data_IF_897501963136
#
_entry.id   IF_897501963136
#
_cell.length_a   1.000
_cell.length_b   1.000
_cell.length_c   1.000
_cell.angle_alpha   90.00
_cell.angle_beta   90.00
_cell.angle_gamma   90.00
#
_symmetry.space_group_name_H-M   'P 1'
#
loop_
_entity.id
_entity.type
_entity.pdbx_description
1 polymer ?
#
# COMPACT_ATOMS: atom_id res chain seq x y z
N UNK A 1 -30.45 28.12 5.16
CA UNK A 1 -29.58 28.13 5.93
C UNK A 1 -28.78 26.22 6.01
N UNK A 2 -27.98 26.06 5.93
CA UNK A 2 -27.40 24.99 5.92
C UNK A 2 -27.11 24.17 7.09
N UNK A 3 -27.77 23.26 8.07
CA UNK A 3 -27.28 22.89 9.17
C UNK A 3 -26.97 21.41 9.31
N UNK A 4 -25.16 21.41 9.63
CA UNK A 4 -24.58 20.04 9.25
C UNK A 4 -24.30 19.36 10.66
N UNK A 5 -24.41 17.98 10.70
CA UNK A 5 -24.06 17.29 11.70
C UNK A 5 -22.31 17.18 12.47
N UNK A 6 -21.57 17.41 12.98
CA UNK A 6 -20.25 17.66 12.79
C UNK A 6 -19.68 16.61 14.42
N UNK A 7 -20.59 15.70 14.72
CA UNK A 7 -20.26 14.62 15.56
C UNK A 7 -19.76 13.26 14.38
N UNK A 8 -20.02 13.37 13.27
CA UNK A 8 -19.91 12.22 11.95
C UNK A 8 -18.98 12.97 10.90
N UNK A 9 -17.69 12.89 10.92
CA UNK A 9 -17.06 12.80 9.82
C UNK A 9 -16.57 11.98 9.11
N UNK A 10 -16.85 12.15 8.05
CA UNK A 10 -16.81 11.32 6.20
C UNK A 10 -15.93 11.72 5.40
N UNK A 11 -15.17 11.64 4.22
CA UNK A 11 -13.94 11.72 3.71
C UNK A 11 -15.21 11.18 2.31
N UNK A 12 -15.07 11.91 1.57
CA UNK A 12 -15.82 11.35 0.06
C UNK A 12 -14.40 11.35 -1.04
N UNK A 13 -13.81 9.70 -1.35
CA UNK A 13 -12.85 9.37 -2.21
C UNK A 13 -13.48 9.23 -3.66
N UNK A 14 -12.46 9.96 -4.57
CA UNK A 14 -12.64 8.79 -5.67
C UNK A 14 -11.76 8.40 -6.33
N UNK A 15 -12.27 6.65 -6.14
CA UNK A 15 -11.70 5.94 -6.69
C UNK A 15 -11.75 5.20 -8.69
N UNK A 16 -10.42 5.02 -8.35
CA UNK A 16 -10.65 4.47 -10.19
C UNK A 16 -10.88 3.35 -10.00
N UNK A 17 -11.47 2.69 -11.49
CA UNK A 17 -12.08 1.49 -12.27
C UNK A 17 -11.85 0.42 -11.45
N UNK A 18 -10.31 0.37 -12.13
CA UNK A 18 -9.75 -0.63 -11.84
C UNK A 18 -9.16 -1.10 -10.04
N UNK A 19 -9.13 -0.19 -9.44
CA UNK A 19 -8.95 0.06 -7.78
C UNK A 19 -10.18 -0.66 -7.12
N UNK A 20 -11.44 -0.12 -7.40
CA UNK A 20 -12.81 -0.03 -7.07
C UNK A 20 -13.31 -1.82 -6.67
N UNK A 21 -12.66 -2.53 -7.48
CA UNK A 21 -12.89 -3.89 -7.52
C UNK A 21 -12.24 -4.98 -6.07
N UNK A 22 -11.49 -4.25 -5.69
CA UNK A 22 -10.81 -4.56 -4.52
C UNK A 22 -11.10 -4.24 -2.92
N UNK A 23 -12.07 -2.81 -3.36
CA UNK A 23 -12.32 -2.05 -2.09
C UNK A 23 -13.61 -2.79 -2.01
N UNK A 24 -13.79 -3.07 -0.19
CA UNK A 24 -14.86 -3.83 0.29
C UNK A 24 -15.10 -3.13 1.32
N UNK A 25 -16.44 -3.06 1.46
CA UNK A 25 -17.57 -2.14 3.22
C UNK A 25 -16.51 -3.03 4.07
N UNK A 26 -16.06 -1.50 5.03
CA UNK A 26 -15.69 -1.93 6.42
C UNK A 26 -14.11 -2.30 5.94
N UNK A 27 -13.44 -1.94 4.78
CA UNK A 27 -12.25 -1.72 5.19
C UNK A 27 -11.55 -0.65 5.78
N UNK A 28 -10.61 -1.02 6.43
CA UNK A 28 -9.82 0.10 7.18
C UNK A 28 -9.24 1.09 6.29
N UNK A 29 -8.62 2.18 6.73
CA UNK A 29 -8.23 3.13 5.79
C UNK A 29 -7.18 3.98 6.75
N UNK A 30 -6.52 4.65 6.13
CA UNK A 30 -5.82 5.62 6.85
C UNK A 30 -6.39 7.05 6.21
N UNK A 31 -6.12 7.57 6.95
CA UNK A 31 -5.87 8.93 6.60
C UNK A 31 -5.36 10.11 6.98
N UNK A 32 -5.21 10.91 6.33
CA UNK A 32 -3.82 12.35 6.60
C UNK A 32 -4.63 13.24 5.95
N UNK A 33 -4.58 14.48 6.71
CA UNK A 33 -5.59 15.06 6.49
C UNK A 33 -4.73 16.64 6.08
N UNK A 34 -4.55 17.32 5.01
CA UNK A 34 -3.77 18.28 4.76
C UNK A 34 -3.38 19.67 6.21
N UNK A 35 -4.35 19.51 6.89
CA UNK A 35 -4.39 20.63 7.78
C UNK A 35 -3.41 19.93 9.25
N UNK A 36 -3.29 18.36 8.93
CA UNK A 36 -3.14 18.06 10.14
C UNK A 36 -1.30 17.31 9.49
N UNK A 37 -0.50 17.57 8.76
CA UNK A 37 0.68 16.64 8.17
C UNK A 37 1.45 15.94 8.76
N UNK A 38 1.46 15.82 10.58
CA UNK A 38 2.08 15.20 11.66
C UNK A 38 1.17 14.20 11.83
N UNK A 39 0.32 13.98 11.60
CA UNK A 39 -1.17 13.12 12.42
C UNK A 39 -1.55 12.15 10.94
N UNK A 40 -2.07 10.80 11.21
CA UNK A 40 -2.53 9.63 11.06
C UNK A 40 -3.71 9.24 11.37
N UNK A 41 -4.99 9.74 10.80
CA UNK A 41 -6.35 9.02 11.27
C UNK A 41 -7.17 7.80 10.86
N UNK A 42 -7.33 7.13 11.29
CA UNK A 42 -7.90 5.80 11.44
C UNK A 42 -9.51 6.12 10.82
N UNK A 43 -9.90 5.86 10.03
CA UNK A 43 -10.78 4.90 9.67
C UNK A 43 -11.68 3.93 8.75
N UNK A 44 -12.61 3.57 8.31
CA UNK A 44 -13.74 2.62 7.73
C UNK A 44 -14.26 3.45 6.33
N UNK A 45 -14.43 2.07 5.84
CA UNK A 45 -14.95 2.39 4.06
C UNK A 45 -16.89 2.26 5.11
N UNK A 46 -17.51 2.95 4.61
CA UNK A 46 -18.80 3.11 4.98
C UNK A 46 -19.96 3.12 3.84
N UNK A 47 -19.17 3.77 3.05
CA UNK A 47 -20.33 3.34 1.38
C UNK A 47 -19.60 3.20 0.18
N UNK A 48 -20.22 2.66 -0.87
CA UNK A 48 -19.24 2.51 -1.95
C UNK A 48 -20.11 2.77 -3.37
N UNK A 49 -19.74 3.74 -4.06
CA UNK A 49 -20.66 4.44 -5.21
C UNK A 49 -20.98 3.31 -6.45
N UNK A 50 -21.81 3.01 -6.65
CA UNK A 50 -22.46 2.21 -7.77
C UNK A 50 -22.67 2.69 -9.15
N UNK A 51 -22.37 4.11 -8.81
CA UNK A 51 -22.28 5.07 -10.31
C UNK A 51 -21.48 5.39 -10.20
N UNK A 52 -20.54 5.75 -11.40
CA UNK A 52 -19.30 6.32 -11.69
C UNK A 52 -19.63 7.71 -12.04
N UNK A 53 -18.97 8.41 -11.17
CA UNK A 53 -18.88 10.15 -11.41
C UNK A 53 -19.15 10.88 -12.83
N UNK A 54 -18.60 10.43 -13.97
CA UNK A 54 -18.64 11.10 -14.94
C UNK A 54 -19.41 10.38 -15.77
N UNK A 55 -20.48 9.57 -15.20
CA UNK A 55 -21.33 8.96 -16.20
C UNK A 55 -22.12 9.15 -16.95
N UNK A 56 -22.16 10.77 -16.99
CA UNK A 56 -23.58 11.82 -17.52
C UNK A 56 -23.59 13.40 -18.22
N UNK A 57 -22.16 13.71 -18.25
CA UNK A 57 -22.14 15.19 -19.15
C UNK A 57 -21.18 14.61 -20.63
N UNK A 58 -22.36 14.62 -21.54
CA UNK A 58 -21.53 14.98 -22.56
C UNK A 58 -20.75 13.99 -23.31
N UNK A 59 -21.34 13.00 -24.06
CA UNK A 59 -20.93 11.63 -24.66
C UNK A 59 -19.61 11.96 -25.74
N UNK A 60 -18.99 12.40 -25.68
CA UNK A 60 -17.42 12.76 -26.63
C UNK A 60 -16.49 12.83 -25.99
N UNK A 61 -16.03 12.16 -24.61
CA UNK A 61 -15.15 12.91 -23.66
C UNK A 61 -14.49 11.25 -24.07
N UNK A 62 -14.04 10.82 -25.13
CA UNK A 62 -12.92 9.38 -25.08
C UNK A 62 -11.54 8.94 -24.05
N UNK A 63 -11.20 9.95 -23.58
CA UNK A 63 -10.25 9.72 -22.49
C UNK A 63 -10.51 10.17 -21.33
N UNK A 64 -11.53 10.38 -20.59
CA UNK A 64 -11.84 10.12 -19.21
C UNK A 64 -12.14 8.75 -18.25
N UNK A 65 -11.01 9.01 -17.44
CA UNK A 65 -10.62 8.29 -15.72
C UNK A 65 -11.99 7.66 -15.51
N UNK A 66 -12.44 6.44 -15.52
CA UNK A 66 -13.91 6.09 -14.77
C UNK A 66 -13.50 6.09 -13.00
N UNK A 67 -13.81 7.36 -12.23
CA UNK A 67 -14.03 7.11 -10.88
C UNK A 67 -15.38 6.99 -10.20
N UNK A 68 -15.19 5.98 -9.52
CA UNK A 68 -16.51 6.01 -8.13
C UNK A 68 -16.27 6.55 -6.71
N UNK A 69 -17.47 7.07 -6.08
CA UNK A 69 -17.09 7.87 -5.06
C UNK A 69 -17.08 6.74 -3.80
N UNK A 70 -16.16 6.65 -2.46
CA UNK A 70 -16.29 5.99 -1.74
C UNK A 70 -16.31 7.08 -0.39
N UNK A 71 -17.26 6.49 0.39
CA UNK A 71 -17.10 7.36 1.87
C UNK A 71 -16.33 7.01 3.20
N UNK A 72 -15.76 7.09 3.19
CA UNK A 72 -14.44 6.87 4.59
C UNK A 72 -15.16 7.69 5.51
N UNK A 73 -15.64 7.08 6.80
CA UNK A 73 -15.73 7.88 8.34
C UNK A 73 -14.35 7.40 8.77
N UNK A 74 -14.14 8.58 9.37
CA UNK A 74 -13.16 8.91 10.61
C UNK A 74 -14.00 8.52 11.38
N UNK A 75 -12.60 7.42 12.18
CA UNK A 75 -13.08 6.92 13.71
C UNK A 75 -13.03 7.99 15.26
N UNK A 76 -13.56 8.51 15.60
CA UNK A 76 -13.95 9.31 16.61
C UNK A 76 -12.36 9.12 17.72
N UNK A 77 -12.20 7.98 17.71
CA UNK A 77 -11.33 7.39 19.15
C UNK A 77 -9.88 7.79 18.16
N UNK A 78 -9.00 8.16 17.15
CA UNK A 78 -8.14 8.47 16.46
C UNK A 78 -8.04 9.91 16.50
N UNK A 79 -9.06 10.93 16.55
CA UNK A 79 -8.78 12.44 16.82
C UNK A 79 -9.11 12.66 18.46
N UNK A 80 -9.49 11.98 19.09
CA UNK A 80 -10.02 12.14 20.56
C UNK A 80 -8.92 13.16 20.98
N UNK A 81 -7.20 12.40 21.25
CA UNK A 81 -6.64 13.27 21.96
C UNK A 81 -6.59 14.82 21.41
N UNK A 82 -6.69 15.11 20.06
CA UNK A 82 -6.85 16.31 19.49
C UNK A 82 -7.58 17.75 20.80
N UNK A 83 -9.57 16.76 20.77
CA UNK A 83 -10.09 17.69 21.24
C UNK A 83 -10.06 17.75 22.53
N UNK A 84 -9.92 19.45 23.35
CA UNK A 84 -9.80 20.17 24.67
C UNK A 84 -11.05 19.72 25.05
N UNK A 85 -10.47 19.71 26.85
CA UNK A 85 -12.03 19.48 27.70
C UNK A 85 -13.03 20.56 27.64
N UNK A 86 -12.84 21.61 27.12
CA UNK A 86 -13.30 22.75 27.09
C UNK A 86 -14.57 23.09 25.68
N UNK A 87 -14.07 22.31 24.54
CA UNK A 87 -14.76 22.12 23.50
C UNK A 87 -15.42 21.08 23.20
N UNK A 88 -15.79 20.30 24.39
CA UNK A 88 -16.18 19.02 24.84
C UNK A 88 -17.79 18.85 24.13
N UNK A 89 -18.38 19.76 23.80
CA UNK A 89 -19.15 19.84 23.21
C UNK A 89 -19.39 19.49 21.68
N UNK A 90 -19.47 18.51 21.56
CA UNK A 90 -19.62 18.17 19.65
C UNK A 90 -18.91 19.24 18.34
N UNK A 91 -18.07 19.50 18.68
CA UNK A 91 -17.30 19.92 17.50
C UNK A 91 -15.90 19.00 17.43
N UNK A 92 -15.88 18.55 16.39
CA UNK A 92 -14.86 17.85 15.53
C UNK A 92 -13.60 18.98 15.56
N UNK A 93 -12.44 18.38 15.22
CA UNK A 93 -11.35 19.17 14.44
C UNK A 93 -11.02 19.69 13.20
N UNK A 94 -11.91 18.84 12.49
CA UNK A 94 -12.17 18.71 11.07
C UNK A 94 -13.76 20.06 10.83
N UNK A 95 -13.37 20.32 9.69
CA UNK A 95 -14.55 21.43 8.82
C UNK A 95 -14.39 20.79 7.83
N UNK A 96 -16.24 20.78 7.31
CA UNK A 96 -16.46 20.49 5.53
C UNK A 96 -15.67 21.27 4.63
N UNK A 97 -15.00 20.70 3.77
CA UNK A 97 -14.36 21.53 2.30
C UNK A 97 -12.72 21.26 2.96
N UNK A 98 -12.25 20.59 3.70
CA UNK A 98 -10.91 20.23 3.85
C UNK A 98 -10.70 19.10 2.78
N UNK A 99 -9.16 19.34 2.56
CA UNK A 99 -8.77 17.74 1.97
C UNK A 99 -7.77 17.20 2.48
N UNK A 100 -8.41 15.53 1.97
CA UNK A 100 -7.13 14.65 2.51
C UNK A 100 -6.77 13.90 1.95
N UNK A 101 -5.73 13.10 1.70
CA UNK A 101 -5.46 11.51 1.34
C UNK A 101 -5.68 10.43 2.13
N UNK A 102 -6.57 9.82 1.36
CA UNK A 102 -6.71 8.28 2.24
C UNK A 102 -6.26 6.87 1.29
N UNK A 103 -5.83 6.34 1.95
CA UNK A 103 -5.42 4.79 1.67
C UNK A 103 -6.00 3.94 2.37
N UNK A 104 -6.88 3.18 1.50
CA UNK A 104 -7.35 1.89 1.78
C UNK A 104 -6.92 0.41 2.03
N UNK A 105 -6.83 -0.02 2.70
CA UNK A 105 -5.87 -1.47 3.21
C UNK A 105 -7.29 -2.60 2.95
N UNK A 106 -6.81 -2.73 1.53
CA UNK A 106 -7.50 -3.64 0.73
C UNK A 106 -7.66 -5.38 1.10
N UNK A 107 -6.30 -5.48 1.14
CA UNK A 107 -5.91 -6.70 1.85
C UNK A 107 -4.46 -6.49 3.14
N UNK A 108 -4.68 -7.71 3.94
CA UNK A 108 -3.90 -7.62 4.99
C UNK A 108 -3.81 -8.93 4.86
N UNK A 109 -1.61 -8.92 4.82
CA UNK A 109 -1.65 -10.43 5.77
C UNK A 109 -0.96 -10.67 6.75
N UNK A 110 -1.01 -11.79 7.87
CA UNK A 110 -0.65 -11.50 9.15
C UNK A 110 -0.12 -12.70 9.25
N UNK A 111 1.66 -12.30 9.95
CA UNK A 111 2.43 -13.13 10.13
C UNK A 111 3.06 -13.58 8.83
N UNK A 112 2.73 -13.31 7.22
CA UNK A 112 3.75 -12.83 6.56
C UNK A 112 5.32 -12.65 6.73
N UNK A 113 6.23 -13.26 5.36
CA UNK A 113 7.72 -13.00 5.32
C UNK A 113 7.41 -11.81 4.23
N UNK A 114 7.89 -10.59 4.32
CA UNK A 114 8.03 -9.63 3.86
C UNK A 114 9.29 -9.11 3.76
N UNK A 115 9.75 -8.94 2.14
CA UNK A 115 10.85 -8.29 1.62
C UNK A 115 10.80 -6.96 0.86
N UNK A 116 12.01 -6.36 0.55
CA UNK A 116 11.78 -4.90 -0.24
C UNK A 116 11.19 -5.40 -2.04
N UNK A 117 10.85 -4.77 -2.52
CA UNK A 117 10.19 -5.11 -3.78
C UNK A 117 11.25 -5.20 -4.57
N UNK A 118 12.16 -3.99 -4.77
CA UNK A 118 13.56 -4.15 -5.29
C UNK A 118 14.50 -5.81 -5.52
N UNK A 119 14.27 -6.38 -3.69
CA UNK A 119 14.98 -7.99 -3.90
C UNK A 119 14.43 -8.57 -4.98
N UNK A 120 13.24 -8.46 -5.60
CA UNK A 120 12.58 -9.62 -6.10
C UNK A 120 12.99 -8.96 -7.66
N UNK A 121 13.73 -10.77 -8.22
CA UNK A 121 13.67 -10.46 -9.81
C UNK A 121 13.55 -11.58 -10.41
N UNK A 122 13.09 -11.13 -11.61
CA UNK A 122 12.52 -12.02 -13.26
C UNK A 122 13.88 -13.18 -13.18
N UNK A 123 13.63 -13.84 -13.73
CA UNK A 123 14.84 -14.84 -14.91
C UNK A 123 14.27 -15.74 -15.35
N UNK A 124 15.08 -15.87 -16.49
CA UNK A 124 14.38 -16.60 -17.78
C UNK A 124 14.89 -18.03 -17.35
N UNK A 125 14.26 -19.35 -17.45
CA UNK A 125 14.39 -20.25 -16.80
C UNK A 125 14.07 -21.05 -18.40
N UNK A 126 15.29 -22.03 -18.88
CA UNK A 126 15.49 -22.57 -20.07
C UNK A 126 14.31 -23.87 -19.89
N UNK A 127 13.13 -24.33 -20.38
CA UNK A 127 12.47 -25.60 -19.89
C UNK A 127 11.60 -25.80 -21.22
N UNK A 128 12.84 -26.58 -21.85
CA UNK A 128 12.66 -27.09 -23.52
C UNK A 128 12.71 -26.18 -24.05
N UNK A 129 11.67 -26.37 -25.46
CA UNK A 129 11.76 -24.84 -26.46
C UNK A 129 10.80 -23.84 -25.49
N UNK A 130 10.21 -23.67 -24.41
CA UNK A 130 9.67 -22.81 -23.99
C UNK A 130 10.30 -21.96 -22.78
N UNK A 131 10.33 -20.84 -23.28
CA UNK A 131 10.76 -19.67 -22.16
C UNK A 131 10.25 -19.61 -21.06
N UNK A 132 10.15 -20.09 -20.11
CA UNK A 132 9.27 -19.71 -18.82
C UNK A 132 10.27 -18.60 -17.78
N UNK A 133 9.54 -17.51 -17.19
CA UNK A 133 10.15 -16.23 -16.46
C UNK A 133 9.72 -17.03 -15.16
N UNK A 134 10.59 -17.25 -14.84
CA UNK A 134 10.41 -17.35 -12.92
C UNK A 134 10.67 -16.03 -12.04
N UNK A 135 9.94 -15.79 -11.18
CA UNK A 135 9.93 -15.09 -10.15
C UNK A 135 11.35 -15.35 -8.94
N UNK A 136 12.12 -14.72 -8.65
CA UNK A 136 12.88 -15.46 -7.39
C UNK A 136 13.44 -14.25 -6.64
N UNK A 137 14.15 -14.65 -5.61
CA UNK A 137 15.22 -13.40 -4.71
C UNK A 137 16.53 -14.12 -4.79
N UNK A 138 17.65 -13.67 -4.09
CA UNK A 138 19.31 -13.94 -4.29
C UNK A 138 19.33 -14.06 -2.75
N UNK A 139 19.48 -14.96 -2.55
CA UNK A 139 20.28 -15.33 -0.72
C UNK A 139 21.34 -15.42 -0.56
N UNK A 140 22.04 -15.10 0.63
CA UNK A 140 23.36 -14.86 0.97
C UNK A 140 23.67 -16.70 1.67
N UNK A 141 24.15 -16.97 1.12
CA UNK A 141 24.97 -18.31 1.66
C UNK A 141 26.31 -18.51 1.77
N UNK A 142 26.59 -18.23 2.97
CA UNK A 142 28.50 -18.40 2.86
C UNK A 142 29.24 -17.56 2.54
N UNK A 143 28.43 -16.02 1.83
CA UNK A 143 29.48 -15.24 1.25
C UNK A 143 29.25 -15.66 -0.37
N UNK A 144 28.13 -16.45 -0.57
CA UNK A 144 27.68 -16.93 -1.70
C UNK A 144 25.99 -16.12 -2.21
N UNK A 145 25.89 -15.58 -2.98
CA UNK A 145 24.78 -15.30 -4.10
C UNK A 145 23.83 -16.61 -4.32
N UNK A 146 22.89 -17.03 -4.06
CA UNK A 146 22.02 -18.12 -4.58
C UNK A 146 21.02 -17.87 -4.52
N UNK A 147 20.31 -18.28 -5.88
CA UNK A 147 18.90 -17.90 -6.32
C UNK A 147 18.00 -18.83 -6.07
N UNK A 148 16.94 -18.25 -5.43
CA UNK A 148 15.93 -18.81 -4.54
C UNK A 148 14.87 -18.31 -5.48
N UNK A 149 13.66 -19.51 -5.79
CA UNK A 149 12.32 -19.23 -6.81
C UNK A 149 11.42 -19.31 -5.57
N UNK A 150 10.70 -17.74 -5.51
CA UNK A 150 9.47 -17.35 -5.21
C UNK A 150 8.41 -17.23 -5.39
N UNK A 151 7.40 -17.55 -4.88
CA UNK A 151 6.09 -17.04 -4.98
C UNK A 151 5.31 -15.84 -4.24
N UNK A 152 5.30 -14.75 -4.46
CA UNK A 152 4.89 -13.66 -3.78
C UNK A 152 3.33 -13.55 -3.85
N UNK A 153 2.66 -12.96 -2.81
CA UNK A 153 1.36 -12.42 -2.40
C UNK A 153 0.81 -11.32 -2.90
N UNK A 154 0.46 -10.39 -1.77
CA UNK A 154 0.20 -9.31 -1.82
C UNK A 154 1.33 -8.16 -1.54
N UNK A 155 1.18 -7.29 -2.04
CA UNK A 155 2.09 -6.46 -2.58
C UNK A 155 1.98 -4.47 -1.89
N UNK A 156 2.31 -3.69 -1.27
CA UNK A 156 2.31 -2.61 -1.26
C UNK A 156 3.29 -1.61 -2.02
N UNK A 157 3.93 -0.79 -1.88
CA UNK A 157 4.51 0.31 -2.48
C UNK A 157 6.15 -0.10 -1.87
N UNK A 158 6.56 -0.48 -0.97
CA UNK A 158 7.99 -0.77 -0.64
C UNK A 158 8.14 -2.09 -0.30
N UNK A 159 7.32 -3.11 0.14
CA UNK A 159 7.30 -4.68 0.71
C UNK A 159 6.51 -5.24 -0.01
N UNK A 160 6.97 -6.94 -0.28
CA UNK A 160 6.10 -7.55 -1.37
C UNK A 160 6.44 -8.78 -0.43
N UNK A 161 5.27 -9.65 -0.01
CA UNK A 161 4.95 -10.92 0.57
C UNK A 161 5.23 -12.22 -0.04
N UNK A 162 5.73 -13.00 0.59
CA UNK A 162 6.10 -13.88 0.23
C UNK A 162 5.68 -15.46 0.78
N UNK A 163 4.41 -15.84 -0.16
CA UNK A 163 4.09 -16.85 0.61
C UNK A 163 4.47 -18.28 0.20
N UNK A 164 5.89 -18.25 -0.81
CA UNK A 164 6.23 -19.75 -0.15
C UNK A 164 7.66 -19.59 -1.33
N UNK A 165 8.59 -20.51 -0.71
CA UNK A 165 9.71 -20.52 -1.28
C UNK A 165 10.86 -19.73 -0.49
N UNK A 166 10.96 -18.91 0.55
CA UNK A 166 11.73 -18.64 1.67
C UNK A 166 11.79 -18.69 2.97
N UNK A 167 12.68 -18.84 3.68
CA UNK A 167 12.29 -19.31 5.23
C UNK A 167 12.70 -17.87 6.01
N UNK A 168 12.40 -17.81 7.16
CA UNK A 168 12.18 -16.27 7.65
C UNK A 168 13.45 -15.91 8.33
N UNK A 169 14.30 -16.88 8.53
CA UNK A 169 15.88 -16.52 8.67
C UNK A 169 17.06 -16.36 7.82
N UNK A 170 16.60 -16.78 6.25
CA UNK A 170 17.06 -16.59 5.60
C UNK A 170 17.81 -14.69 4.85
N UNK A 171 19.00 -14.73 4.97
CA UNK A 171 19.83 -13.84 4.06
C UNK A 171 19.20 -13.14 3.22
N UNK A 172 18.43 -12.19 2.78
CA UNK A 172 18.16 -11.41 1.38
C UNK A 172 18.79 -10.29 0.87
N UNK A 173 19.66 -10.78 -0.33
CA UNK A 173 20.26 -9.23 -0.94
C UNK A 173 19.06 -8.33 -1.76
N UNK A 174 19.50 -7.26 -1.00
CA UNK A 174 18.68 -6.04 -1.49
C UNK A 174 18.91 -5.70 -2.05
N UNK A 175 20.00 -5.03 -2.19
CA UNK A 175 20.79 -4.06 -3.53
C UNK A 175 22.17 -4.52 -3.52
N UNK A 176 22.57 -3.38 -4.41
CA UNK A 176 22.22 -2.38 -5.47
C UNK A 176 21.00 -2.73 -6.46
N UNK A 177 19.82 -2.42 -6.93
CA UNK A 177 18.72 -2.59 -7.71
C UNK A 177 19.24 -3.09 -9.17
N UNK A 178 20.59 -2.53 -9.50
CA UNK A 178 21.14 -2.65 -10.75
C UNK A 178 21.78 -4.12 -10.94
N UNK A 179 22.12 -4.48 -9.64
CA UNK A 179 23.43 -5.69 -9.44
C UNK A 179 22.37 -6.54 -9.36
N UNK A 180 21.21 -6.66 -8.46
CA UNK A 180 20.37 -7.75 -8.55
C UNK A 180 19.54 -8.28 -9.41
N UNK A 181 19.03 -7.04 -10.17
CA UNK A 181 18.33 -7.15 -11.26
C UNK A 181 18.95 -7.53 -12.89
N UNK A 182 20.07 -7.43 -12.89
CA UNK A 182 20.99 -7.77 -14.28
C UNK A 182 22.39 -8.48 -14.00
N UNK A 183 22.85 -8.04 -13.02
CA UNK A 183 24.41 -8.25 -13.15
C UNK A 183 24.52 -9.60 -12.38
N UNK A 184 23.93 -10.21 -10.86
CA UNK A 184 24.13 -11.11 -9.79
C UNK A 184 23.34 -12.19 -10.40
N UNK A 185 24.26 -13.32 -10.33
CA UNK A 185 24.28 -14.44 -11.31
C UNK A 185 24.59 -15.40 -9.83
N UNK A 186 23.50 -16.55 -9.98
CA UNK A 186 23.94 -17.80 -8.97
C UNK A 186 24.97 -18.51 -8.89
N UNK A 187 26.17 -18.63 -7.78
CA UNK A 187 27.27 -18.57 -7.53
C UNK A 187 28.12 -17.63 -7.50
N UNK A 188 27.91 -15.72 -7.95
CA UNK A 188 28.61 -15.25 -7.18
C UNK A 188 29.00 -14.58 -6.07
N UNK A 189 30.36 -14.64 -5.46
CA UNK A 189 30.47 -13.86 -4.48
C UNK A 189 30.01 -12.58 -4.16
N UNK A 190 29.26 -12.36 -2.97
CA UNK A 190 29.20 -10.89 -2.54
C UNK A 190 30.04 -10.87 -1.28
N UNK A 191 30.19 -9.43 -1.09
CA UNK A 191 30.42 -8.39 -0.23
C UNK A 191 29.17 -8.02 1.04
N UNK A 192 28.86 -7.97 2.13
CA UNK A 192 27.71 -7.86 2.38
C UNK A 192 28.73 -6.48 2.80
N UNK A 193 27.65 -5.58 2.68
CA UNK A 193 27.77 -3.90 3.04
C UNK A 193 26.30 -3.62 4.05
N UNK A 194 27.48 -3.60 5.30
CA UNK A 194 25.90 -3.22 6.55
C UNK A 194 25.51 -1.91 5.73
N UNK A 195 24.19 -1.86 5.67
CA UNK A 195 23.37 -0.33 5.45
C UNK A 195 23.86 0.36 7.08
N UNK A 196 24.41 1.51 6.17
CA UNK A 196 24.51 2.61 7.35
C UNK A 196 23.18 3.18 8.37
N UNK A 197 22.78 2.65 9.09
CA UNK A 197 21.64 2.46 10.20
C UNK A 197 20.30 3.44 9.56
N UNK A 198 19.27 3.29 9.51
CA UNK A 198 18.02 3.44 9.56
C UNK A 198 17.80 2.88 11.31
N UNK A 199 18.90 4.29 12.53
CA UNK A 199 18.70 4.50 13.53
C UNK A 199 16.89 5.02 13.67
N UNK A 200 16.12 3.94 14.37
CA UNK A 200 14.89 4.36 14.99
C UNK A 200 15.09 5.64 16.33
N UNK A 201 14.21 6.70 15.54
CA UNK A 201 13.18 7.10 16.56
C UNK A 201 12.03 7.63 16.03
#
# INVERSE_FOLDING_TARGET
MKVSDLSVMEVDVEVNESDIVRVSMRDAAEIEVDAYLDETFEGEVTEIGNTALNAGINGFAMDQVTNFSVKVRLRSESYSAMLNDEDSANLSPFRPGMSAKVDILTRQAEGAISIPIQSVTTREKEIGDDEETELGVFILNNGIAQWNPVKTGIQDTRFIEIVSGLDASADVIVGPYQAVSRTLTNGDEVEVQEAEGTAEE
#
